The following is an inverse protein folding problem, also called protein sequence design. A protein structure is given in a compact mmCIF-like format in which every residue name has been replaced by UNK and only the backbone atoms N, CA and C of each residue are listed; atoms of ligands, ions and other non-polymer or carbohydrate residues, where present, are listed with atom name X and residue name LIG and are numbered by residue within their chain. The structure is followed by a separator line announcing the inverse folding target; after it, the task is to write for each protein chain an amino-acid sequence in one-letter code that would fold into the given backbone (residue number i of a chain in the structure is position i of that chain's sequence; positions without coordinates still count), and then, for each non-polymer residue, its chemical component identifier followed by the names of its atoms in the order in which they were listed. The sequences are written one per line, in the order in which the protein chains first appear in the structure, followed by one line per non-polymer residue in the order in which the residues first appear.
data_IF_442477579666
#
_entry.id   IF_442477579666
#
_cell.length_a   1.000
_cell.length_b   1.000
_cell.length_c   1.000
_cell.angle_alpha   90.00
_cell.angle_beta   90.00
_cell.angle_gamma   90.00
#
_symmetry.space_group_name_H-M   'P 1'
#
loop_
_entity.id
_entity.type
_entity.pdbx_description
1 polymer ?
#
# COMPACT_ATOMS: atom_id res chain seq x y z
N UNK A 1 11.59 -2.05 5.75
CA UNK A 1 10.91 -0.75 5.66
C UNK A 1 9.52 -1.23 5.15
N UNK A 2 8.94 -2.15 4.93
CA UNK A 2 7.63 -2.22 3.67
C UNK A 2 6.94 -1.48 2.71
N UNK A 3 8.37 -0.66 2.32
CA UNK A 3 8.20 0.12 0.81
C UNK A 3 7.81 -0.93 -0.04
N UNK A 4 7.12 -0.65 -0.96
CA UNK A 4 6.74 -1.20 -2.29
C UNK A 4 7.47 -0.80 -3.47
N UNK A 5 9.06 -1.22 -4.26
CA UNK A 5 8.82 -0.70 -5.00
C UNK A 5 8.16 -1.04 -6.54
N UNK A 6 8.08 -0.20 -7.81
CA UNK A 6 7.30 -0.21 -8.83
C UNK A 6 7.50 -1.24 -9.96
N UNK A 7 7.38 -1.80 -10.57
CA UNK A 7 7.20 -2.75 -11.40
C UNK A 7 7.85 -2.26 -12.64
N UNK A 8 9.04 -2.79 -13.08
CA UNK A 8 9.60 -2.03 -14.20
C UNK A 8 9.25 -1.69 -15.62
N UNK A 9 9.69 -1.02 -16.43
CA UNK A 9 8.74 -0.58 -17.26
C UNK A 9 8.78 -1.55 -19.07
N UNK A 10 10.07 -2.39 -18.93
CA UNK A 10 10.31 -3.68 -19.48
C UNK A 10 9.17 -4.59 -19.59
N UNK A 11 8.90 -5.08 -18.29
CA UNK A 11 7.46 -5.75 -17.74
C UNK A 11 6.21 -5.59 -18.58
N UNK A 12 6.02 -4.46 -19.16
CA UNK A 12 4.77 -3.89 -19.91
C UNK A 12 5.17 -4.34 -21.28
N UNK A 13 6.11 -4.97 -21.99
CA UNK A 13 6.73 -5.04 -23.39
C UNK A 13 5.47 -6.42 -23.56
N UNK A 14 5.03 -6.07 -24.70
CA UNK A 14 4.35 -7.48 -25.19
C UNK A 14 4.90 -9.01 -25.08
N UNK A 15 6.19 -8.83 -25.41
CA UNK A 15 6.92 -9.93 -25.01
C UNK A 15 7.14 -10.92 -24.24
N UNK A 16 7.40 -9.96 -23.30
CA UNK A 16 7.13 -10.09 -22.19
C UNK A 16 6.22 -10.58 -20.75
N UNK A 17 5.00 -9.90 -21.28
CA UNK A 17 3.93 -10.38 -21.56
C UNK A 17 3.49 -11.65 -21.50
N UNK A 18 3.78 -11.75 -22.98
CA UNK A 18 3.56 -12.92 -23.51
C UNK A 18 4.29 -14.16 -23.15
N UNK A 19 5.27 -14.17 -22.38
CA UNK A 19 6.27 -15.03 -21.58
C UNK A 19 5.63 -15.69 -20.88
N UNK A 20 5.05 -14.45 -20.09
CA UNK A 20 4.21 -14.89 -18.68
C UNK A 20 2.66 -15.69 -18.82
N UNK A 21 2.16 -15.24 -19.79
CA UNK A 21 1.02 -16.32 -20.00
C UNK A 21 1.25 -17.53 -20.44
N UNK A 22 2.67 -17.72 -21.08
CA UNK A 22 2.69 -19.14 -22.08
C UNK A 22 3.89 -19.73 -21.46
N UNK A 23 4.19 -19.37 -19.81
CA UNK A 23 4.16 -19.93 -18.91
C UNK A 23 3.24 -20.41 -18.07
N UNK A 24 1.92 -19.53 -18.05
CA UNK A 24 1.07 -19.81 -16.77
C UNK A 24 0.04 -21.47 -17.30
N UNK A 25 0.02 -22.49 -16.16
CA UNK A 25 -0.27 -23.42 -16.37
C UNK A 25 -1.51 -23.74 -17.13
N UNK A 26 -2.45 -22.91 -16.37
CA UNK A 26 -3.61 -22.73 -16.84
C UNK A 26 -4.13 -21.80 -18.48
N UNK A 27 -3.26 -21.33 -19.01
CA UNK A 27 -3.22 -20.48 -19.95
C UNK A 27 -2.87 -21.58 -21.33
N UNK A 28 -2.27 -22.37 -20.93
CA UNK A 28 -2.08 -23.49 -21.71
C UNK A 28 -2.91 -24.40 -22.37
N UNK A 29 -4.72 -24.49 -21.55
CA UNK A 29 -5.87 -24.93 -22.38
C UNK A 29 -6.13 -23.97 -23.10
N UNK A 30 -5.72 -22.79 -23.52
CA UNK A 30 -6.82 -21.62 -24.09
C UNK A 30 -5.85 -20.92 -25.14
N UNK A 31 -6.62 -21.51 -26.62
CA UNK A 31 -6.28 -21.61 -27.70
C UNK A 31 -5.99 -20.04 -28.67
N UNK A 32 -6.61 -18.57 -27.83
CA UNK A 32 -5.99 -17.49 -27.72
C UNK A 32 -5.37 -17.18 -27.10
N UNK A 33 -4.04 -17.19 -26.78
CA UNK A 33 -3.22 -16.44 -25.44
C UNK A 33 -3.36 -15.36 -25.20
N UNK A 34 -3.92 -14.71 -25.64
CA UNK A 34 -3.57 -13.09 -25.76
C UNK A 34 -4.39 -12.17 -24.28
N UNK A 35 -3.93 -11.03 -23.95
CA UNK A 35 -4.65 -10.79 -23.10
C UNK A 35 -5.25 -9.62 -23.45
N UNK A 36 -6.90 -9.86 -22.70
CA UNK A 36 -7.83 -8.89 -22.38
C UNK A 36 -7.70 -7.77 -22.03
N UNK A 37 -7.53 -7.90 -20.99
CA UNK A 37 -7.66 -6.72 -20.36
C UNK A 37 -5.74 -6.80 -19.77
N UNK A 38 -5.15 -5.36 -19.65
CA UNK A 38 -4.54 -5.69 -18.27
C UNK A 38 -4.72 -4.51 -17.54
N UNK A 39 -4.56 -4.70 -16.04
CA UNK A 39 -5.04 -3.99 -14.84
C UNK A 39 -3.85 -3.52 -14.11
N UNK A 40 -3.63 -2.25 -13.80
CA UNK A 40 -2.35 -1.79 -12.77
C UNK A 40 -3.28 -1.33 -11.87
N UNK A 41 -2.16 -1.48 -10.99
CA UNK A 41 -2.53 -0.21 -9.34
C UNK A 41 -1.94 1.13 -9.94
N UNK A 42 -2.07 2.02 -10.04
CA UNK A 42 -1.21 3.27 -10.98
C UNK A 42 -0.13 3.67 -9.90
N UNK A 43 -0.55 3.47 -8.43
CA UNK A 43 0.05 4.33 -7.19
C UNK A 43 0.17 3.12 -6.41
N UNK A 44 1.32 3.07 -5.64
CA UNK A 44 1.97 2.23 -4.39
C UNK A 44 1.15 3.06 -3.33
N UNK A 45 1.02 2.24 -2.24
CA UNK A 45 0.55 2.83 -1.17
C UNK A 45 1.64 4.20 -0.53
N UNK A 46 2.60 3.91 -1.01
CA UNK A 46 4.03 4.88 -0.26
C UNK A 46 3.75 5.97 -1.26
N UNK A 47 3.10 6.04 -2.91
CA UNK A 47 3.25 7.25 -3.30
C UNK A 47 3.76 7.34 -4.71
N UNK A 48 4.68 5.69 -5.20
CA UNK A 48 5.36 5.67 -6.29
C UNK A 48 4.20 5.57 -7.69
N UNK A 49 4.14 6.31 -8.33
CA UNK A 49 3.57 6.97 -9.57
C UNK A 49 4.21 5.97 -10.66
N UNK A 50 3.26 5.83 -11.60
CA UNK A 50 3.60 5.38 -12.98
C UNK A 50 3.37 6.69 -14.31
N UNK A 51 4.22 6.44 -15.27
CA UNK A 51 4.20 7.48 -16.69
C UNK A 51 3.20 6.37 -17.40
N UNK A 52 1.70 6.49 -17.44
CA UNK A 52 1.01 6.14 -17.88
C UNK A 52 1.05 6.17 -19.64
N UNK A 53 1.69 7.46 -19.94
CA UNK A 53 1.97 7.05 -21.60
C UNK A 53 3.20 6.24 -22.19
N UNK A 54 3.64 6.33 -21.28
CA UNK A 54 5.53 5.56 -21.51
C UNK A 54 4.70 3.84 -21.45
N UNK A 55 3.44 3.56 -20.67
CA UNK A 55 3.02 2.09 -20.75
C UNK A 55 2.00 1.95 -21.83
N UNK A 56 1.41 3.10 -21.86
CA UNK A 56 0.47 2.64 -23.25
C UNK A 56 1.12 2.74 -24.52
N UNK A 57 2.61 3.91 -24.78
CA UNK A 57 3.22 3.48 -25.86
C UNK A 57 4.37 2.07 -25.91
N UNK A 58 4.38 1.87 -24.62
CA UNK A 58 5.27 0.26 -24.78
C UNK A 58 4.40 -1.12 -25.18
N UNK A 59 3.21 -0.90 -24.68
CA UNK A 59 2.20 -1.70 -24.60
C UNK A 59 1.56 -2.03 -26.54
N UNK A 60 1.70 -0.80 -27.00
CA UNK A 60 0.74 -0.51 -28.15
C UNK A 60 -0.40 -0.98 -28.15
N UNK A 61 -0.87 -1.40 -29.14
CA UNK A 61 -2.57 -2.17 -29.75
C UNK A 61 -2.61 -3.75 -28.71
N UNK A 62 -1.20 -4.42 -28.07
CA UNK A 62 -1.18 -5.13 -28.28
C UNK A 62 -2.23 -5.96 -26.95
N UNK A 63 -2.90 -4.90 -25.85
CA UNK A 63 -3.64 -5.33 -25.45
C UNK A 63 -5.14 -4.34 -26.03
N UNK A 64 -5.89 -5.19 -25.66
CA UNK A 64 -7.31 -4.48 -26.13
C UNK A 64 -8.22 -3.15 -25.26
N UNK A 65 -7.89 -3.53 -23.93
CA UNK A 65 -8.68 -2.75 -22.52
C UNK A 65 -7.16 -2.83 -21.87
N UNK A 66 -7.55 -1.56 -21.06
CA UNK A 66 -6.42 -1.03 -20.15
C UNK A 66 -7.48 -0.32 -18.59
N UNK A 67 -6.73 -1.13 -17.72
CA UNK A 67 -7.60 -0.58 -16.44
C UNK A 67 -6.25 -0.06 -15.56
N UNK A 68 -6.59 1.17 -15.00
CA UNK A 68 -5.54 2.01 -14.46
C UNK A 68 -6.47 2.63 -12.89
N UNK A 69 -5.93 1.30 -11.86
CA UNK A 69 -6.42 1.28 -10.43
C UNK A 69 -5.80 3.23 -9.83
N UNK A 70 -6.69 4.22 -10.22
CA UNK A 70 -6.41 5.11 -9.42
C UNK A 70 -7.14 5.52 -8.38
N UNK A 71 -7.47 4.84 -7.70
CA UNK A 71 -8.11 4.82 -6.03
C UNK A 71 -7.70 5.77 -5.48
N UNK A 72 -6.00 5.86 -5.11
CA UNK A 72 -5.06 6.60 -4.45
C UNK A 72 -4.42 8.20 -5.18
N UNK A 73 -4.73 7.85 -6.57
CA UNK A 73 -4.46 9.04 -7.28
C UNK A 73 -5.60 10.09 -8.01
N UNK A 74 -6.92 10.12 -7.85
CA UNK A 74 -7.87 11.19 -8.10
C UNK A 74 -7.53 12.17 -8.56
N UNK A 75 -6.89 13.22 -7.85
CA UNK A 75 -6.47 13.97 -7.95
C UNK A 75 -5.43 14.79 -8.81
N UNK A 76 -4.91 13.63 -9.28
CA UNK A 76 -3.67 14.22 -10.42
C UNK A 76 -4.04 14.70 -11.45
N UNK A 77 -5.57 14.44 -12.28
CA UNK A 77 -5.83 14.58 -13.40
C UNK A 77 -6.23 16.02 -12.79
N UNK A 78 -6.26 17.08 -11.86
CA UNK A 78 -6.81 18.21 -11.71
C UNK A 78 -5.33 19.22 -11.70
N UNK A 79 -4.05 18.55 -11.94
CA UNK A 79 -2.79 19.46 -11.60
C UNK A 79 -1.72 19.33 -12.81
N UNK A 80 -0.77 20.16 -13.59
CA UNK A 80 0.17 19.91 -14.36
C UNK A 80 1.10 19.10 -13.66
N UNK A 81 1.24 19.62 -12.79
CA UNK A 81 2.23 18.32 -11.85
C UNK A 81 2.44 17.13 -12.08
N UNK A 82 1.38 16.39 -12.11
CA UNK A 82 0.83 15.01 -12.51
C UNK A 82 0.54 14.60 -13.96
N UNK A 83 1.78 15.75 -14.94
CA UNK A 83 1.21 15.29 -16.45
C UNK A 83 1.83 14.15 -16.84
N UNK A 84 1.21 12.91 -17.41
CA UNK A 84 2.10 11.88 -17.68
C UNK A 84 1.27 10.86 -16.46
N UNK A 85 1.56 11.30 -14.99
CA UNK A 85 1.21 10.05 -14.35
C UNK A 85 -0.29 9.74 -14.10
N UNK A 86 -1.49 10.02 -14.64
CA UNK A 86 -2.63 9.84 -14.81
C UNK A 86 -3.19 9.12 -16.13
N UNK A 87 -4.22 8.11 -16.15
CA UNK A 87 -4.95 7.24 -17.27
C UNK A 87 -5.10 8.30 -18.47
N UNK A 88 -7.03 8.92 -17.81
CA UNK A 88 -7.34 9.59 -18.35
C UNK A 88 -7.42 11.59 -18.66
N UNK A 89 -7.06 11.85 -19.25
CA UNK A 89 -7.50 13.42 -19.09
C UNK A 89 -8.31 13.76 -20.58
N UNK A 90 -8.31 15.39 -20.66
CA UNK A 90 -9.14 16.19 -21.85
C UNK A 90 -8.33 16.17 -22.98
N UNK A 91 -6.76 15.70 -22.42
CA UNK A 91 -5.79 16.18 -23.49
C UNK A 91 -4.73 15.19 -23.09
N UNK A 92 -5.42 14.16 -22.92
CA UNK A 92 -4.70 12.71 -23.30
C UNK A 92 -4.67 12.16 -24.77
N UNK A 93 -4.18 11.67 -25.35
CA UNK A 93 -3.91 10.97 -26.72
C UNK A 93 -5.39 9.39 -26.55
N UNK A 94 -6.14 9.75 -27.56
CA UNK A 94 -6.57 8.07 -27.42
C UNK A 94 -5.89 6.99 -28.31
N UNK A 95 -6.11 6.34 -27.61
CA UNK A 95 -5.35 4.77 -28.29
C UNK A 95 -6.26 4.57 -29.88
N UNK A 96 -5.41 3.98 -30.88
CA UNK A 96 -6.33 3.64 -32.05
C UNK A 96 -7.74 2.30 -31.41
N UNK A 97 -7.23 1.14 -30.69
CA UNK A 97 -8.08 0.56 -30.46
C UNK A 97 -8.21 0.23 -29.04
N UNK A 98 -7.56 -0.05 -27.99
CA UNK A 98 -7.42 0.28 -26.79
C UNK A 98 -8.05 1.00 -25.96
N UNK A 99 -9.08 0.50 -25.30
CA UNK A 99 -9.95 1.26 -24.62
C UNK A 99 -9.33 1.40 -22.91
N UNK A 100 -9.59 2.60 -22.24
CA UNK A 100 -8.50 2.69 -20.85
C UNK A 100 -9.80 2.61 -19.72
N UNK A 101 -9.85 2.71 -18.96
CA UNK A 101 -10.64 2.56 -17.85
C UNK A 101 -9.37 3.31 -16.93
N UNK A 102 -10.39 3.99 -16.03
CA UNK A 102 -9.58 4.66 -14.55
C UNK A 102 -10.59 4.69 -13.65
N UNK A 103 -10.27 4.01 -12.30
CA UNK A 103 -11.07 3.89 -11.25
C UNK A 103 -10.52 4.94 -9.90
N UNK A 104 -11.73 5.81 -9.75
CA UNK A 104 -11.08 7.01 -8.97
C UNK A 104 -11.97 6.26 -7.35
N UNK A 105 -11.66 6.31 -6.24
CA UNK A 105 -12.47 6.09 -4.89
C UNK A 105 -12.26 7.89 -4.86
N UNK A 106 -13.07 9.01 -5.02
CA UNK A 106 -13.90 9.97 -4.92
C UNK A 106 -13.62 10.32 -3.32
N UNK A 107 -14.06 9.11 -2.11
CA UNK A 107 -13.83 9.72 -1.14
C UNK A 107 -12.57 9.57 -0.49
N UNK A 108 -11.31 8.92 -1.12
CA UNK A 108 -9.82 9.07 -0.17
C UNK A 108 -9.11 10.57 -0.42
N UNK A 109 -9.40 11.04 -1.85
CA UNK A 109 -8.29 12.40 -1.61
C UNK A 109 -9.28 13.52 -2.51
N UNK A 110 -10.77 13.75 -3.19
CA UNK A 110 -11.49 14.43 -3.05
C UNK A 110 -12.68 14.87 -2.46
N UNK A 111 -13.52 15.68 -2.10
CA UNK A 111 -14.38 15.72 -1.60
C UNK A 111 -15.89 14.90 -1.06
N UNK A 112 -15.75 13.51 -1.91
CA UNK A 112 -16.77 12.52 -2.01
C UNK A 112 -17.02 11.86 -0.28
N UNK A 113 -18.12 11.37 0.19
CA UNK A 113 -17.96 10.87 1.02
C UNK A 113 -17.56 9.35 1.05
N UNK A 114 -17.51 8.69 2.31
CA UNK A 114 -17.58 7.61 2.25
C UNK A 114 -18.20 6.77 1.27
N UNK A 115 -17.29 5.39 0.49
CA UNK A 115 -18.14 4.41 -0.45
C UNK A 115 -18.01 5.40 -1.83
N UNK A 116 -18.09 6.79 -2.00
CA UNK A 116 -18.31 7.38 -3.46
C UNK A 116 -16.51 7.00 -4.28
N UNK A 117 -17.14 6.88 -5.84
CA UNK A 117 -16.46 6.29 -6.51
C UNK A 117 -16.95 6.54 -7.88
N UNK A 118 -15.91 5.98 -8.89
CA UNK A 118 -16.21 6.45 -9.82
C UNK A 118 -15.05 5.69 -11.36
N UNK A 119 -15.88 5.34 -11.68
CA UNK A 119 -15.10 4.62 -13.09
C UNK A 119 -15.07 5.77 -14.07
N UNK A 120 -13.76 5.77 -15.03
CA UNK A 120 -13.82 6.92 -15.99
C UNK A 120 -13.49 5.92 -17.01
N UNK A 121 -14.22 6.13 -18.48
CA UNK A 121 -13.81 5.29 -19.76
C UNK A 121 -13.37 6.43 -20.97
N UNK A 122 -12.22 6.03 -21.60
CA UNK A 122 -11.85 6.62 -22.94
C UNK A 122 -12.04 5.71 -23.85
N UNK A 123 -12.89 5.85 -24.79
CA UNK A 123 -12.94 4.86 -25.70
C UNK A 123 -12.21 5.54 -26.59
N UNK A 124 -11.07 4.18 -27.75
CA UNK A 124 -10.34 4.44 -28.65
C UNK A 124 -11.04 5.06 -29.61
N UNK A 125 -10.13 5.34 -30.97
CA UNK A 125 -10.39 5.78 -32.60
C UNK A 125 -10.92 5.20 -32.84
N UNK A 126 -11.31 4.34 -32.50
CA UNK A 126 -11.90 2.35 -33.52
C UNK A 126 -12.83 1.80 -33.33
N UNK A 127 -13.10 1.79 -32.05
CA UNK A 127 -13.96 1.14 -31.54
C UNK A 127 -15.07 2.03 -30.17
N UNK A 128 -16.39 1.68 -30.11
CA UNK A 128 -16.77 2.45 -29.08
C UNK A 128 -17.62 1.42 -27.89
N UNK A 129 -17.80 1.87 -26.87
CA UNK A 129 -18.21 1.35 -25.71
C UNK A 129 -19.42 0.62 -26.04
N UNK A 130 -19.77 -0.73 -26.21
CA UNK A 130 -21.41 -0.64 -25.59
C UNK A 130 -22.10 -0.55 -24.48
N UNK A 131 -22.55 0.49 -24.84
CA UNK A 131 -23.00 1.13 -23.31
C UNK A 131 -24.39 -0.52 -22.43
N UNK A 132 -24.99 -0.66 -23.36
CA UNK A 132 -25.75 -1.79 -22.68
C UNK A 132 -24.64 -2.64 -22.04
N UNK A 133 -24.07 -3.37 -22.57
CA UNK A 133 -23.51 -4.58 -22.04
C UNK A 133 -22.77 -3.75 -20.93
N UNK A 134 -22.19 -3.10 -21.07
CA UNK A 134 -21.32 -2.46 -19.86
C UNK A 134 -22.16 -1.81 -18.90
N UNK A 135 -23.55 -1.40 -19.16
CA UNK A 135 -24.52 -1.30 -17.86
C UNK A 135 -25.20 -2.42 -17.25
N UNK A 136 -25.05 -3.20 -18.08
CA UNK A 136 -25.82 -4.93 -17.49
C UNK A 136 -24.51 -5.19 -16.55
N UNK A 137 -23.37 -5.53 -16.82
CA UNK A 137 -21.77 -5.61 -16.12
C UNK A 137 -22.25 -5.18 -14.86
N UNK A 138 -22.24 -3.74 -15.06
CA UNK A 138 -22.05 -2.65 -13.81
C UNK A 138 -23.10 -3.32 -13.06
N UNK A 139 -24.44 -3.19 -13.48
CA UNK A 139 -25.73 -3.45 -12.62
C UNK A 139 -25.72 -5.02 -11.37
N UNK A 140 -24.33 -5.90 -12.24
CA UNK A 140 -24.37 -7.37 -11.89
C UNK A 140 -23.36 -7.10 -10.54
N UNK A 141 -22.73 -6.24 -10.70
CA UNK A 141 -21.60 -5.91 -9.73
C UNK A 141 -22.16 -4.62 -8.42
N UNK A 142 -22.81 -4.23 -8.79
CA UNK A 142 -23.04 -2.90 -8.10
C UNK A 142 -24.78 -2.73 -7.44
N UNK A 143 -25.17 -1.85 -6.57
CA UNK A 143 -26.29 -1.99 -5.50
C UNK A 143 -27.55 -0.78 -6.88
N UNK A 144 -28.44 -1.94 -6.82
CA UNK A 144 -29.65 -1.41 -7.65
C UNK A 144 -30.42 -0.23 -7.07
N UNK A 145 -30.16 -0.16 -5.56
CA UNK A 145 -30.45 1.26 -4.98
C UNK A 145 -29.93 2.14 -4.57
N UNK A 146 -29.58 2.49 -5.21
CA UNK A 146 -28.63 4.00 -5.38
C UNK A 146 -28.49 5.15 -4.04
N UNK A 147 -27.13 5.68 -3.04
CA UNK A 147 -27.56 6.35 -2.41
C UNK A 147 -27.09 7.63 -2.86
N UNK A 148 -28.50 8.39 -3.07
CA UNK A 148 -27.99 10.01 -3.43
C UNK A 148 -27.23 10.63 -3.15
N UNK A 149 -27.15 10.41 -1.18
CA UNK A 149 -25.89 11.55 -0.93
C UNK A 149 -24.83 11.17 -1.26
N UNK A 150 -24.10 9.80 -1.72
CA UNK A 150 -23.12 9.45 -2.24
C UNK A 150 -22.32 10.25 -3.89
N UNK A 151 -23.97 10.16 -4.05
CA UNK A 151 -23.54 10.50 -6.04
C UNK A 151 -23.71 11.84 -5.98
N UNK A 152 -24.56 12.98 -4.91
CA UNK A 152 -24.73 14.24 -4.44
C UNK A 152 -22.90 14.43 -4.16
N UNK A 153 -22.43 13.86 -3.30
CA UNK A 153 -20.86 14.07 -2.89
C UNK A 153 -20.18 14.00 -4.05
N UNK A 154 -20.07 13.29 -5.35
CA UNK A 154 -19.64 13.22 -6.23
C UNK A 154 -19.56 14.50 -7.53
N UNK A 155 -20.75 15.08 -7.36
CA UNK A 155 -21.32 15.88 -8.01
C UNK A 155 -20.29 16.81 -7.57
N UNK A 156 -20.70 17.75 -6.51
CA UNK A 156 -19.98 18.50 -5.42
C UNK A 156 -18.76 18.65 -5.25
N UNK A 157 -17.67 17.22 -5.61
CA UNK A 157 -16.51 17.20 -5.83
C UNK A 157 -16.16 17.40 -7.08
N UNK A 158 -16.62 16.93 -8.14
CA UNK A 158 -16.39 17.06 -9.38
C UNK A 158 -16.61 18.79 -9.70
N UNK A 159 -17.33 19.74 -9.40
CA UNK A 159 -18.02 20.83 -8.91
C UNK A 159 -16.71 21.66 -8.23
N UNK A 160 -16.34 20.81 -7.09
CA UNK A 160 -15.24 21.86 -6.44
C UNK A 160 -13.62 21.42 -7.41
N UNK A 161 -13.48 20.34 -8.18
CA UNK A 161 -12.19 20.29 -8.88
C UNK A 161 -12.57 21.08 -10.24
N UNK A 162 -13.46 22.10 -10.51
CA UNK A 162 -13.33 22.82 -12.03
C UNK A 162 -12.16 23.60 -11.83
N UNK A 163 -11.94 23.99 -12.50
CA UNK A 163 -10.89 25.19 -12.74
C UNK A 163 -11.09 26.83 -12.51
N UNK A 164 -10.41 27.39 -11.87
CA UNK A 164 -9.10 27.09 -11.30
C UNK A 164 -8.90 26.61 -10.00
N UNK A 165 -10.27 26.13 -9.36
CA UNK A 165 -10.58 25.78 -7.88
C UNK A 165 -9.57 24.05 -7.96
N UNK A 166 -9.81 23.27 -8.57
CA UNK A 166 -9.25 22.07 -8.49
C UNK A 166 -7.19 22.11 -8.72
N UNK A 167 -7.19 22.83 -9.61
CA UNK A 167 -5.37 23.00 -9.31
C UNK A 167 -5.00 24.07 -8.28
N UNK A 168 -5.72 24.94 -7.73
CA UNK A 168 -5.52 25.36 -6.39
C UNK A 168 -5.43 24.57 -4.74
N UNK A 169 -6.67 23.70 -5.57
CA UNK A 169 -6.75 22.39 -3.88
C UNK A 169 -5.67 21.66 -3.61
N UNK A 170 -5.18 21.21 -4.97
CA UNK A 170 -3.93 20.09 -4.99
C UNK A 170 -2.67 20.46 -5.29
N UNK A 171 -2.43 22.07 -5.28
CA UNK A 171 -1.42 22.84 -5.20
C UNK A 171 -1.35 22.96 -3.59
N UNK A 172 -2.15 23.70 -3.11
CA UNK A 172 -1.82 23.83 -1.66
C UNK A 172 -1.57 22.68 -0.80
N UNK A 173 -2.39 21.36 -1.37
CA UNK A 173 -2.01 20.10 -0.52
C UNK A 173 -0.20 19.43 -0.82
N UNK A 174 -0.27 20.08 -2.16
CA UNK A 174 1.38 19.48 -2.66
C UNK A 174 2.35 20.92 -1.65
N UNK A 175 1.82 22.00 -1.07
CA UNK A 175 2.87 22.98 -0.30
C UNK A 175 2.56 22.53 0.76
N UNK A 176 1.50 22.15 1.19
CA UNK A 176 1.76 21.90 2.70
C UNK A 176 2.09 20.76 3.02
N UNK A 177 2.38 19.62 2.10
CA UNK A 177 3.50 18.20 2.28
C UNK A 177 5.12 18.85 2.46
N UNK A 178 5.06 19.64 1.11
CA UNK A 178 6.18 20.40 1.24
C UNK A 178 7.02 20.72 2.73
N UNK A 179 6.04 21.79 3.12
CA UNK A 179 6.15 22.44 4.03
C UNK A 179 6.37 21.56 5.60
N UNK A 180 6.04 20.51 5.58
CA UNK A 180 5.99 19.29 6.74
C UNK A 180 7.39 18.65 6.48
N UNK A 181 7.29 18.51 5.40
CA UNK A 181 9.12 17.46 4.85
C UNK A 181 10.46 18.64 5.31
N UNK A 182 9.96 20.17 5.15
CA UNK A 182 10.94 21.09 5.03
C UNK A 182 10.89 20.90 6.77
N UNK A 183 9.82 20.95 7.82
CA UNK A 183 9.83 21.52 9.02
C UNK A 183 10.77 19.78 9.46
N UNK A 184 9.92 18.67 9.08
CA UNK A 184 11.09 17.35 9.75
C UNK A 184 12.66 17.69 9.43
N UNK A 185 13.11 18.32 8.32
CA UNK A 185 14.31 17.88 7.76
C UNK A 185 15.12 19.31 8.82
N UNK A 186 14.14 20.69 9.31
CA UNK A 186 14.83 21.29 10.13
C UNK A 186 15.11 20.85 11.90
N UNK A 187 13.79 20.18 11.92
CA UNK A 187 13.80 19.31 13.34
C UNK A 187 15.55 18.46 13.51
N UNK A 188 15.86 17.62 12.37
CA UNK A 188 16.64 16.73 12.31
C UNK A 188 18.12 17.67 12.62
N UNK A 189 18.20 18.84 11.83
CA UNK A 189 19.10 19.55 11.76
C UNK A 189 20.07 20.49 13.32
N UNK A 190 18.86 20.31 14.07
CA UNK A 190 18.93 20.82 15.16
C UNK A 190 19.35 19.58 16.42
N UNK A 191 19.13 18.53 16.23
CA UNK A 191 19.57 16.72 16.79
C UNK A 191 21.35 16.94 16.46
N UNK A 192 21.60 17.31 15.52
CA UNK A 192 22.91 17.20 15.27
C UNK A 192 23.44 15.62 14.46
N UNK A 193 24.13 15.38 14.33
CA UNK A 193 25.28 13.85 13.29
C UNK A 193 24.83 12.46 14.61
N UNK A 194 25.22 12.57 15.84
CA UNK A 194 25.00 11.46 16.74
C UNK A 194 24.10 11.83 17.70
N UNK A 195 22.67 11.98 17.02
CA UNK A 195 20.97 12.17 17.56
C UNK A 195 20.64 11.92 16.66
N UNK A 196 19.34 11.24 16.60
CA UNK A 196 18.33 10.19 16.04
C UNK A 196 17.31 11.36 15.95
N UNK A 197 16.26 11.29 14.61
CA UNK A 197 15.35 11.74 14.52
C UNK A 197 14.37 10.66 13.03
N UNK A 198 13.13 10.49 13.42
CA UNK A 198 12.41 10.88 12.09
C UNK A 198 12.66 11.29 10.58
N UNK A 199 12.64 10.70 9.58
CA UNK A 199 13.06 10.92 8.41
C UNK A 199 11.85 10.40 7.66
N UNK A 200 11.68 11.77 6.64
CA UNK A 200 10.45 11.64 5.77
C UNK A 200 11.28 10.51 4.43
N UNK A 201 10.79 9.79 3.97
CA UNK A 201 11.00 9.24 2.75
C UNK A 201 10.67 9.75 1.41
N UNK A 202 11.86 10.04 0.39
CA UNK A 202 11.95 10.92 -0.72
C UNK A 202 13.02 11.76 -1.01
N UNK A 203 13.41 12.09 -2.17
CA UNK A 203 14.12 13.23 -2.33
C UNK A 203 14.75 13.93 -1.63
N UNK A 204 16.39 13.95 -1.60
CA UNK A 204 16.75 14.59 -0.22
C UNK A 204 17.13 16.14 -0.43
N UNK A 205 16.86 16.16 -2.04
CA UNK A 205 17.05 17.91 -2.42
C UNK A 205 15.74 18.06 -3.12
N UNK A 206 15.18 18.99 -2.23
CA UNK A 206 13.93 18.70 -2.53
C UNK A 206 13.67 20.92 -2.68
N UNK A 207 13.18 21.32 -3.88
CA UNK A 207 13.51 22.60 -3.93
C UNK A 207 13.16 23.56 -3.17
N UNK A 208 13.76 24.69 -2.90
CA UNK A 208 13.38 25.76 -2.20
C UNK A 208 12.53 26.80 -1.55
N UNK A 209 11.74 26.90 -3.15
CA UNK A 209 10.64 27.59 -3.32
C UNK A 209 9.73 26.88 -3.79
N UNK A 210 8.16 27.34 -3.57
CA UNK A 210 7.02 27.18 -4.03
C UNK A 210 7.19 25.18 -4.29
N UNK A 211 6.19 24.84 -5.12
CA UNK A 211 5.85 22.90 -4.91
C UNK A 211 7.11 22.47 -5.64
N UNK A 212 8.22 23.06 -6.62
CA UNK A 212 9.06 22.58 -7.39
C UNK A 212 8.54 21.99 -8.78
N UNK A 213 9.04 21.13 -9.71
CA UNK A 213 8.62 21.04 -10.70
C UNK A 213 8.44 19.13 -10.68
N UNK A 214 7.91 18.23 -11.42
CA UNK A 214 7.51 17.19 -11.61
C UNK A 214 8.75 16.45 -11.45
N UNK A 215 10.14 17.08 -12.23
CA UNK A 215 11.17 16.40 -12.62
C UNK A 215 12.71 16.27 -11.15
N UNK A 216 11.78 16.73 -9.71
CA UNK A 216 12.35 16.67 -8.96
C UNK A 216 12.07 15.54 -8.17
N UNK A 217 11.30 14.80 -8.63
CA UNK A 217 10.03 13.93 -7.86
C UNK A 217 10.27 12.18 -8.50
N UNK A 218 10.98 12.86 -10.16
CA UNK A 218 11.37 11.09 -10.75
C UNK A 218 12.37 10.83 -10.18
N UNK A 219 11.91 9.22 -10.12
CA UNK A 219 13.02 8.13 -9.27
C UNK A 219 14.46 7.96 -10.16
N UNK A 220 15.13 8.29 -9.95
CA UNK A 220 16.25 7.88 -11.07
C UNK A 220 16.66 6.37 -10.46
N UNK A 221 17.39 5.47 -11.17
CA UNK A 221 17.59 4.22 -11.02
C UNK A 221 19.15 4.36 -9.88
N UNK A 222 18.69 3.38 -8.78
CA UNK A 222 19.97 2.87 -7.98
C UNK A 222 20.17 4.00 -7.07
N UNK A 223 19.13 5.04 -6.89
CA UNK A 223 19.30 6.52 -6.21
C UNK A 223 19.48 5.78 -4.58
N UNK A 224 19.80 6.44 -4.01
CA UNK A 224 19.98 6.10 -2.60
C UNK A 224 18.85 5.66 -1.01
N UNK A 225 18.22 7.23 -1.38
CA UNK A 225 17.06 7.14 -0.52
C UNK A 225 15.79 6.11 -1.17
N UNK A 226 15.86 5.87 -2.10
CA UNK A 226 14.81 4.17 -2.54
C UNK A 226 15.74 3.03 -2.28
N UNK A 227 16.04 2.71 -2.91
CA UNK A 227 17.46 1.81 -3.42
C UNK A 227 16.90 0.77 -4.42
N UNK A 228 15.87 1.49 -5.41
CA UNK A 228 15.61 0.81 -6.22
C UNK A 228 15.96 1.00 -7.72
N UNK A 229 16.89 -0.73 -8.10
CA UNK A 229 17.25 -1.04 -9.20
C UNK A 229 16.42 -0.67 -10.56
N UNK A 230 16.70 -0.84 -11.53
CA UNK A 230 16.20 -1.38 -13.06
C UNK A 230 15.54 -0.40 -13.32
N UNK A 231 15.40 1.24 -12.75
CA UNK A 231 14.19 1.65 -13.41
C UNK A 231 14.43 2.72 -14.41
N UNK A 232 13.07 2.89 -15.58
CA UNK A 232 13.79 3.45 -16.79
C UNK A 232 13.54 4.78 -16.31
N UNK A 233 14.28 5.89 -16.82
CA UNK A 233 14.15 7.52 -17.09
C UNK A 233 12.75 7.74 -17.33
N UNK A 234 12.62 8.87 -16.16
CA UNK A 234 10.83 9.86 -16.56
C UNK A 234 9.66 8.89 -16.62
N UNK A 235 10.23 7.88 -15.87
CA UNK A 235 9.03 6.51 -15.65
C UNK A 235 8.02 6.21 -14.56
N UNK A 236 8.90 6.53 -13.39
CA UNK A 236 8.49 6.58 -12.16
C UNK A 236 8.37 8.02 -11.29
N UNK A 237 7.85 8.48 -10.78
CA UNK A 237 7.57 9.93 -9.28
C UNK A 237 6.90 8.75 -8.32
N UNK A 238 7.81 9.82 -6.99
CA UNK A 238 6.86 10.00 -6.16
C UNK A 238 6.06 11.17 -6.34
N UNK A 239 4.78 10.64 -5.75
CA UNK A 239 3.95 11.47 -5.16
C UNK A 239 3.95 12.55 -4.59
N UNK A 240 4.14 13.73 -3.97
CA UNK A 240 4.53 14.36 -2.84
C UNK A 240 3.72 14.44 -1.49
N UNK A 241 2.59 14.27 -2.25
CA UNK A 241 1.55 14.02 -1.05
C UNK A 241 1.25 13.50 -0.21
N UNK A 242 1.77 12.23 -0.24
CA UNK A 242 2.64 10.67 0.26
C UNK A 242 3.85 10.96 1.26
N UNK A 243 3.55 10.89 2.12
CA UNK A 243 4.20 11.15 3.20
C UNK A 243 4.71 9.31 4.14
N UNK A 244 5.93 8.77 3.30
CA UNK A 244 5.89 7.92 4.73
C UNK A 244 7.14 8.43 5.58
N UNK A 245 6.76 8.55 6.94
CA UNK A 245 8.03 8.15 7.80
C UNK A 245 8.91 7.49 8.29
N UNK A 246 9.81 7.35 8.37
CA UNK A 246 11.05 6.32 8.68
C UNK A 246 11.12 6.63 9.98
N UNK A 247 11.71 5.52 11.14
CA UNK A 247 11.86 5.58 12.06
C UNK A 247 13.30 4.23 12.10
N UNK A 248 14.37 4.80 13.13
CA UNK A 248 15.28 4.45 13.00
C UNK A 248 15.35 2.92 13.67
N UNK A 249 16.12 2.02 13.29
CA UNK A 249 16.45 0.52 13.32
C UNK A 249 16.25 -0.34 12.19
N UNK A 250 15.92 -0.08 10.77
CA UNK A 250 16.13 -0.87 9.89
C UNK A 250 16.54 0.26 8.71
N UNK A 251 17.98 -0.38 7.71
CA UNK A 251 18.08 1.03 6.60
C UNK A 251 17.23 0.37 5.75
N UNK A 252 17.88 0.95 4.60
CA UNK A 252 17.46 0.59 3.01
C UNK A 252 18.11 -0.84 2.36
N UNK A 253 19.02 -1.11 2.79
CA UNK A 253 19.57 -2.41 2.46
C UNK A 253 18.40 -3.39 2.86
N UNK A 254 17.69 -3.46 3.66
CA UNK A 254 17.37 -3.97 5.03
C UNK A 254 18.22 -4.92 5.74
N UNK A 255 19.19 -4.30 6.36
CA UNK A 255 19.85 -4.51 7.25
C UNK A 255 19.85 -3.88 8.89
N UNK A 256 19.38 -4.85 10.16
CA UNK A 256 19.07 -4.14 11.37
C UNK A 256 20.44 -3.02 12.04
N UNK A 257 20.11 -2.24 12.65
CA UNK A 257 20.68 -1.71 13.77
C UNK A 257 20.95 -2.24 15.01
N UNK A 258 21.94 -1.82 15.81
CA UNK A 258 22.35 -2.27 17.39
C UNK A 258 20.30 -2.06 18.01
N UNK A 259 19.93 -0.92 17.84
CA UNK A 259 18.75 -0.45 17.95
C UNK A 259 17.95 -0.07 17.14
N UNK A 260 16.79 0.03 17.98
CA UNK A 260 15.35 0.43 16.65
C UNK A 260 13.98 0.70 17.19
N UNK A 261 13.48 1.37 16.27
CA UNK A 261 12.02 2.31 17.25
C UNK A 261 10.83 1.84 16.12
N UNK A 262 10.27 0.19 16.64
CA UNK A 262 9.34 -0.01 15.73
C UNK A 262 8.05 0.72 15.51
N UNK A 263 7.34 0.66 14.29
CA UNK A 263 7.05 2.20 13.97
C UNK A 263 5.36 2.05 14.76
N UNK A 264 4.92 0.55 14.80
CA UNK A 264 3.89 0.00 15.80
C UNK A 264 3.75 0.68 16.85
N UNK A 265 5.06 0.90 17.89
CA UNK A 265 4.76 2.00 19.11
C UNK A 265 4.70 3.69 18.91
N UNK A 266 5.39 3.42 17.73
CA UNK A 266 4.89 5.22 17.46
C UNK A 266 4.00 5.67 17.05
N UNK A 267 3.02 4.77 16.06
CA UNK A 267 1.55 4.52 15.41
C UNK A 267 0.89 4.49 16.66
N UNK A 268 0.76 3.80 17.61
CA UNK A 268 0.21 3.59 18.98
C UNK A 268 -0.27 4.52 19.65
N UNK A 269 1.34 5.61 19.43
CA UNK A 269 1.91 6.41 20.64
C UNK A 269 1.14 7.87 20.20
N UNK A 270 0.72 8.03 18.60
CA UNK A 270 0.57 8.90 18.10
C UNK A 270 -1.16 9.09 17.86
N UNK A 271 -1.55 8.20 18.33
CA UNK A 271 -3.12 7.54 18.01
C UNK A 271 -3.94 7.76 19.66
N UNK A 272 -3.20 8.13 20.75
CA UNK A 272 -3.35 8.72 22.07
C UNK A 272 -3.25 10.15 21.94
N UNK A 273 -2.30 10.72 20.59
CA UNK A 273 -2.51 11.99 21.12
C UNK A 273 -2.91 12.58 19.67
N UNK A 274 -4.26 11.83 18.92
CA UNK A 274 -5.10 12.22 18.55
C UNK A 274 -4.55 12.56 17.15
N UNK A 275 -3.89 11.94 16.36
CA UNK A 275 -3.09 11.71 15.10
C UNK A 275 -2.95 9.92 14.77
N UNK A 276 -4.10 10.11 13.55
CA UNK A 276 -4.11 8.78 13.42
C UNK A 276 -3.19 8.41 12.29
N UNK A 277 -2.39 7.55 11.99
CA UNK A 277 -1.48 7.39 11.03
C UNK A 277 -2.41 6.06 9.72
N UNK A 278 -2.08 6.21 8.41
CA UNK A 278 -3.04 5.60 7.28
C UNK A 278 -2.57 4.14 7.11
N UNK A 279 -1.29 3.85 7.47
CA UNK A 279 -0.20 2.51 6.87
C UNK A 279 0.91 2.81 8.34
N UNK A 280 1.31 1.73 9.43
CA UNK A 280 2.29 1.05 9.89
C UNK A 280 2.91 -0.08 9.28
N UNK A 281 3.79 0.41 9.26
CA UNK A 281 4.87 -0.77 9.03
C UNK A 281 5.67 -1.31 9.99
N UNK A 282 6.85 -2.21 9.68
CA UNK A 282 8.10 -2.65 10.53
C UNK A 282 8.29 -1.25 11.15
N UNK A 283 9.32 -0.30 10.41
CA UNK A 283 9.91 0.80 10.75
C UNK A 283 9.47 1.82 9.81
N UNK A 284 8.23 2.09 9.44
CA UNK A 284 7.47 3.14 8.24
C UNK A 284 6.43 3.12 8.89
N UNK A 285 5.56 4.77 8.96
CA UNK A 285 4.55 4.64 8.58
C UNK A 285 3.88 5.38 7.92
N UNK A 286 2.93 5.71 7.36
CA UNK A 286 2.41 6.59 6.38
C UNK A 286 1.47 7.54 6.85
N UNK A 287 1.47 9.05 5.82
CA UNK A 287 0.69 9.90 6.07
C UNK A 287 0.17 10.52 5.00
N UNK A 288 -0.89 11.04 4.77
CA UNK A 288 -1.25 11.36 3.28
C UNK A 288 -2.13 12.98 3.37
N UNK A 289 -1.41 13.87 2.50
CA UNK A 289 -1.88 15.68 2.66
C UNK A 289 -3.21 15.49 1.79
N UNK A 290 -4.25 15.67 1.94
CA UNK A 290 -5.62 15.40 1.32
C UNK A 290 -5.83 16.85 1.42
N UNK A 291 -6.80 17.19 0.36
CA UNK A 291 -7.49 18.77 -0.16
C UNK A 291 -8.00 18.67 1.44
N UNK A 292 -7.88 20.18 1.69
CA UNK A 292 -8.33 20.82 2.66
C UNK A 292 -7.50 20.58 4.51
N UNK A 293 -6.06 19.71 4.13
CA UNK A 293 -4.92 19.62 4.81
C UNK A 293 -4.77 21.12 5.49
N UNK A 294 -4.45 21.32 6.61
CA UNK A 294 -3.63 22.33 7.06
C UNK A 294 -2.57 22.31 8.05
N UNK A 295 -1.54 23.75 8.17
CA UNK A 295 -0.32 23.57 8.86
C UNK A 295 -0.69 23.48 10.47
N UNK A 296 -2.08 23.23 10.93
CA UNK A 296 -2.03 23.25 12.41
C UNK A 296 -2.01 21.86 12.50
N UNK A 297 -2.93 21.06 11.49
CA UNK A 297 -3.22 19.47 11.57
C UNK A 297 -1.53 18.67 11.64
N UNK A 298 -0.82 18.94 10.43
CA UNK A 298 0.50 18.55 10.50
C UNK A 298 1.73 19.03 11.48
N UNK A 299 1.10 20.22 12.15
CA UNK A 299 2.12 20.58 12.96
C UNK A 299 1.58 19.70 14.32
N UNK A 300 0.45 19.12 15.15
CA UNK A 300 0.20 18.08 15.50
C UNK A 300 1.14 17.07 15.80
N UNK A 301 1.23 16.52 14.46
CA UNK A 301 2.13 15.28 14.21
C UNK A 301 3.28 15.68 14.39
N UNK A 302 3.93 16.78 14.14
CA UNK A 302 5.61 17.24 14.46
C UNK A 302 5.69 16.78 15.82
N UNK A 303 4.88 18.01 16.52
CA UNK A 303 4.82 18.04 18.19
C UNK A 303 4.76 16.84 18.51
N UNK A 304 3.80 16.14 18.08
CA UNK A 304 3.62 14.62 18.70
C UNK A 304 5.08 13.62 18.63
N UNK A 305 5.76 13.37 17.87
CA UNK A 305 7.08 13.14 17.59
C UNK A 305 8.20 13.26 18.39
N UNK A 306 7.75 15.03 18.38
CA UNK A 306 9.45 15.38 18.93
C UNK A 306 9.10 14.91 20.79
N UNK A 307 7.87 15.13 21.10
CA UNK A 307 7.52 14.72 22.45
C UNK A 307 7.53 12.81 22.51
N UNK A 308 7.82 12.36 21.47
CA UNK A 308 7.79 10.87 21.67
C UNK A 308 9.35 10.86 21.55
N UNK A 309 10.21 11.64 20.99
CA UNK A 309 11.62 11.77 21.33
C UNK A 309 12.10 11.87 22.67
N UNK A 310 11.99 12.77 23.13
CA UNK A 310 11.71 13.29 24.41
C UNK A 310 11.32 11.84 25.72
N UNK A 311 10.07 11.43 25.50
CA UNK A 311 10.01 10.15 25.90
C UNK A 311 10.45 8.95 26.38
N UNK A 312 10.70 8.48 24.64
CA UNK A 312 11.97 7.62 24.20
C UNK A 312 13.58 7.94 24.79
N UNK A 313 13.89 8.84 24.47
CA UNK A 313 15.18 9.27 25.39
C UNK A 313 15.13 9.06 26.94
N UNK A 314 14.34 9.62 27.55
CA UNK A 314 14.16 9.31 29.36
C UNK A 314 13.74 7.81 29.55
N UNK A 315 13.72 7.31 28.53
CA UNK A 315 12.67 6.01 28.63
C UNK A 315 11.18 5.90 29.74
N UNK A 316 10.91 6.79 29.33
CA UNK A 316 9.82 6.97 30.62
C UNK A 316 8.84 5.99 30.51
N UNK A 317 7.91 5.76 31.58
CA UNK A 317 7.63 4.32 32.02
C UNK A 317 5.99 4.40 30.82
N UNK A 318 5.65 3.19 30.67
CA UNK A 318 4.66 2.68 29.16
C UNK A 318 3.01 3.33 29.94
N UNK A 319 3.20 3.05 31.55
CA UNK A 319 1.56 3.41 31.61
C UNK A 319 1.45 5.10 31.75
N UNK A 320 2.68 6.08 31.50
CA UNK A 320 2.75 7.19 31.82
C UNK A 320 2.65 7.94 30.15
N UNK A 321 2.97 7.41 29.12
CA UNK A 321 3.35 7.53 27.66
C UNK A 321 2.39 7.02 27.26
N UNK A 322 1.27 5.96 27.67
CA UNK A 322 0.26 5.29 26.60
C UNK A 322 -0.64 4.90 27.69
N UNK A 323 -1.24 5.73 28.58
CA UNK A 323 -1.93 5.75 29.74
C UNK A 323 -3.24 4.64 29.17
N UNK A 324 -4.22 4.73 28.05
CA UNK A 324 -5.22 4.14 27.68
C UNK A 324 -4.56 2.87 27.12
N UNK A 325 -3.68 2.35 26.11
CA UNK A 325 -2.99 1.27 25.98
C UNK A 325 -2.86 0.33 27.07
N UNK A 326 -2.26 0.68 28.64
CA UNK A 326 -1.63 0.43 29.52
C UNK A 326 -3.07 -0.31 30.46
N UNK A 327 -4.12 0.39 30.57
CA UNK A 327 -5.23 -0.19 30.53
C UNK A 327 -5.87 -1.43 30.03
N UNK A 328 -5.94 -1.50 29.01
CA UNK A 328 -6.11 -2.51 28.24
C UNK A 328 -4.99 -4.01 28.35
N UNK A 329 -3.73 -3.30 28.36
CA UNK A 329 -2.76 -4.39 28.66
C UNK A 329 -1.58 -4.34 29.91
N UNK A 330 -2.07 -4.19 30.78
CA UNK A 330 -1.71 -4.04 31.87
C UNK A 330 -0.12 -5.04 32.00
N UNK A 331 0.14 -5.39 31.49
CA UNK A 331 1.43 -6.26 31.41
C UNK A 331 2.42 -5.71 31.08
N UNK A 332 1.98 -4.35 29.59
CA UNK A 332 2.93 -3.23 29.53
C UNK A 332 3.33 -2.28 30.60
N UNK A 333 2.40 -2.23 31.30
CA UNK A 333 2.99 -1.24 32.32
C UNK A 333 4.18 -1.09 33.03
N UNK A 334 5.06 -1.93 33.67
CA UNK A 334 6.50 -2.13 33.62
C UNK A 334 7.47 -1.76 33.18
N UNK A 335 7.00 -1.61 31.85
CA UNK A 335 8.35 -1.35 30.82
C UNK A 335 8.21 0.24 30.54
N UNK A 336 9.62 0.65 30.26
CA UNK A 336 9.86 1.77 29.61
C UNK A 336 9.83 1.92 28.17
N UNK A 337 9.73 3.13 27.46
CA UNK A 337 9.05 3.37 26.26
C UNK A 337 10.56 2.77 24.93
N UNK A 338 11.55 2.75 25.87
CA UNK A 338 12.62 2.71 25.12
C UNK A 338 12.99 1.10 25.33
N UNK A 339 13.06 0.82 26.59
CA UNK A 339 12.69 -0.88 26.51
C UNK A 339 12.28 -1.67 25.98
N UNK A 340 10.77 -1.33 26.08
CA UNK A 340 9.54 -2.08 25.09
C UNK A 340 9.99 -2.06 23.62
N UNK A 341 10.52 -0.69 22.88
CA UNK A 341 10.76 -0.89 21.47
C UNK A 341 12.30 -1.76 21.34
N UNK A 342 13.07 -1.65 22.16
CA UNK A 342 14.08 -2.76 22.00
C UNK A 342 13.72 -3.94 21.72
N UNK A 343 13.06 -4.28 22.84
CA UNK A 343 12.36 -5.81 22.87
C UNK A 343 11.66 -6.33 21.29
N UNK A 344 11.06 -5.20 20.78
CA UNK A 344 10.39 -5.31 19.67
C UNK A 344 11.38 -5.68 18.51
N UNK A 345 12.57 -4.52 18.57
CA UNK A 345 12.98 -4.63 17.93
C UNK A 345 14.05 -5.85 17.51
N UNK A 346 14.45 -6.15 18.78
CA UNK A 346 15.51 -7.82 19.08
C UNK A 346 14.84 -8.95 18.46
N UNK A 347 13.33 -8.72 18.26
CA UNK A 347 12.50 -9.88 18.14
C UNK A 347 13.15 -9.90 16.80
N UNK A 348 12.37 -8.61 16.25
CA UNK A 348 12.42 -8.71 14.57
C UNK A 348 13.74 -8.63 14.25
N UNK A 349 14.58 -8.80 14.81
CA UNK A 349 16.54 -8.97 14.35
C UNK A 349 16.17 -10.44 14.31
N UNK A 350 16.19 -10.74 15.50
CA UNK A 350 16.42 -12.46 15.68
C UNK A 350 15.57 -13.28 14.89
N UNK A 351 14.83 -12.63 14.07
CA UNK A 351 13.81 -13.37 13.23
C UNK A 351 14.20 -13.24 11.84
N UNK A 352 14.80 -12.73 11.14
CA UNK A 352 15.03 -11.53 10.13
C UNK A 352 14.20 -10.77 9.41
N UNK A 353 12.84 -10.22 10.28
CA UNK A 353 11.64 -10.01 9.52
C UNK A 353 11.61 -8.74 8.11
N UNK A 354 12.87 -8.49 8.37
CA UNK A 354 12.73 -7.63 6.79
C UNK A 354 12.61 -9.08 5.87
N UNK A 355 13.67 -9.73 5.91
CA UNK A 355 14.20 -10.45 5.02
C UNK A 355 12.87 -11.32 4.40
N UNK A 356 12.25 -12.43 5.66
CA UNK A 356 10.74 -13.10 5.58
C UNK A 356 9.58 -12.01 5.18
N UNK A 357 9.78 -10.85 5.20
CA UNK A 357 8.60 -9.77 4.95
C UNK A 357 8.86 -9.82 3.38
N UNK A 358 10.23 -9.86 2.68
CA UNK A 358 10.52 -9.79 1.27
C UNK A 358 10.34 -11.13 0.62
N UNK A 359 10.80 -11.66 1.31
CA UNK A 359 10.93 -13.36 0.70
C UNK A 359 9.56 -13.80 0.60
N UNK A 360 8.75 -13.67 1.40
CA UNK A 360 6.95 -14.11 1.25
C UNK A 360 6.37 -13.48 0.22
N UNK A 361 6.79 -12.62 -0.71
CA UNK A 361 6.20 -12.23 -1.95
C UNK A 361 6.75 -12.28 -3.30
N UNK A 362 8.31 -13.04 -3.02
CA UNK A 362 9.05 -12.64 -3.94
C UNK A 362 9.70 -14.91 -4.54
N UNK A 363 9.10 -15.74 -3.53
CA UNK A 363 9.37 -16.57 -3.10
C UNK A 363 7.99 -17.69 -4.41
N UNK A 364 8.62 -19.20 -4.90
CA UNK A 364 7.90 -19.28 -6.04
C UNK A 364 6.40 -19.61 -5.35
N UNK A 365 5.60 -19.37 -6.06
CA UNK A 365 4.13 -19.65 -5.45
C UNK A 365 3.36 -20.40 -6.92
N UNK A 366 2.66 -21.56 -6.45
CA UNK A 366 2.56 -22.57 -6.58
C UNK A 366 1.08 -22.83 -7.05
N UNK A 367 0.48 -21.86 -8.59
CA UNK A 367 -1.11 -22.25 -9.02
C UNK A 367 -1.70 -23.60 -9.16
N UNK A 368 -2.07 -24.36 -8.39
CA UNK A 368 -2.76 -26.04 -8.45
C UNK A 368 -3.75 -25.69 -9.16
N UNK A 369 -4.84 -24.61 -8.74
CA UNK A 369 -6.28 -24.55 -9.52
C UNK A 369 -6.63 -23.08 -9.74
N UNK A 370 -7.17 -22.93 -10.65
CA UNK A 370 -7.98 -21.28 -10.43
C UNK A 370 -8.50 -21.32 -9.59
N UNK A 371 -8.32 -19.70 -8.88
CA UNK A 371 -9.46 -18.80 -7.89
C UNK A 371 -10.64 -19.21 -8.11
N UNK A 372 -11.05 -19.14 -8.85
CA UNK A 372 -12.90 -20.03 -9.43
C UNK A 372 -13.16 -21.13 -8.53
N UNK A 373 -12.35 -21.91 -9.24
CA UNK A 373 -12.58 -23.33 -8.80
C UNK A 373 -12.15 -23.83 -7.68
N UNK A 374 -11.22 -22.96 -6.59
CA UNK A 374 -10.93 -23.03 -5.24
C UNK A 374 -11.79 -22.49 -4.74
N UNK A 375 -12.57 -21.08 -5.13
CA UNK A 375 -13.84 -20.54 -4.07
C UNK A 375 -15.19 -21.70 -4.70
N UNK A 376 -15.30 -22.51 -5.85
CA UNK A 376 -16.48 -23.38 -5.67
C UNK A 376 -15.96 -24.53 -4.64
N UNK A 377 -14.76 -25.05 -4.79
CA UNK A 377 -14.44 -25.82 -3.43
C UNK A 377 -15.13 -25.00 -2.40
N UNK A 378 -14.70 -24.16 -2.18
CA UNK A 378 -15.08 -23.33 -0.48
C UNK A 378 -16.00 -23.14 0.02
N UNK A 379 -17.04 -23.06 -1.25
CA UNK A 379 -18.80 -22.66 -1.25
C UNK A 379 -19.75 -24.42 -1.01
N UNK A 380 -18.68 -25.08 -1.42
CA UNK A 380 -19.46 -26.62 -1.25
C UNK A 380 -18.98 -27.22 -0.31
N UNK A 381 -18.08 -26.29 0.39
CA UNK A 381 -17.84 -26.76 2.39
C UNK A 381 -16.35 -27.70 2.00
N UNK A 382 -16.26 -27.97 1.06
CA UNK A 382 -14.48 -28.91 0.62
C UNK A 382 -13.19 -28.09 0.63
N UNK A 383 -14.01 -27.88 2.18
CA UNK A 383 -11.99 -27.30 2.94
C UNK A 383 -11.91 -28.09 4.28
N UNK A 384 -10.52 -27.51 4.82
CA UNK A 384 -10.29 -28.19 6.08
C UNK A 384 -9.47 -27.34 6.73
N UNK A 385 -9.83 -26.63 8.13
CA UNK A 385 -8.75 -25.90 8.99
C UNK A 385 -7.49 -26.81 9.37
N UNK A 386 -6.78 -26.34 8.59
CA UNK A 386 -5.11 -26.76 8.47
C UNK A 386 -4.14 -25.77 9.87
N UNK A 387 -3.92 -26.44 10.88
CA UNK A 387 -2.54 -25.46 11.40
C UNK A 387 -1.68 -24.90 10.76
N UNK A 388 -0.75 -24.41 11.51
CA UNK A 388 -0.34 -23.51 11.17
C UNK A 388 1.46 -24.08 10.60
N UNK A 389 1.44 -25.47 11.53
CA UNK A 389 2.89 -25.78 11.21
C UNK A 389 2.71 -27.20 10.47
N UNK A 390 1.58 -27.30 9.97
CA UNK A 390 1.23 -28.48 9.54
C UNK A 390 0.48 -27.60 7.23
N UNK A 391 0.99 -26.69 7.31
CA UNK A 391 0.81 -25.59 5.99
C UNK A 391 1.27 -25.98 4.70
N UNK A 392 2.48 -26.35 4.79
CA UNK A 392 4.01 -26.49 4.09
C UNK A 392 3.01 -27.50 2.97
N UNK A 393 2.79 -27.46 1.79
CA UNK A 393 2.34 -28.12 0.82
C UNK A 393 1.10 -28.43 0.43
N UNK A 394 0.22 -27.66 1.14
CA UNK A 394 -1.49 -27.77 1.18
C UNK A 394 -1.57 -26.33 0.44
N UNK A 395 -3.08 -26.31 -0.28
CA UNK A 395 -3.64 -25.35 -1.11
C UNK A 395 -4.45 -24.48 -0.21
N UNK A 396 -4.90 -23.38 0.09
CA UNK A 396 -5.31 -22.64 0.48
C UNK A 396 -6.52 -22.26 -0.50
N UNK A 397 -7.71 -22.20 0.35
CA UNK A 397 -8.95 -22.10 0.00
C UNK A 397 -9.70 -20.38 0.25
N UNK A 398 -8.82 -19.52 0.91
CA UNK A 398 -8.96 -18.30 0.86
C UNK A 398 -7.43 -17.27 0.49
N UNK A 399 -8.25 -16.19 0.49
CA UNK A 399 -7.54 -15.38 0.12
C UNK A 399 -6.03 -15.04 1.52
N UNK A 400 -5.11 -14.92 1.54
CA UNK A 400 -4.37 -14.53 2.53
C UNK A 400 -3.80 -13.44 2.71
N UNK A 401 -4.13 -12.42 3.25
CA UNK A 401 -3.11 -10.34 2.84
C UNK A 401 -2.90 -10.07 4.33
N UNK A 402 -1.66 -10.15 4.50
CA UNK A 402 -1.66 -9.31 5.91
C UNK A 402 -1.72 -7.96 5.59
N UNK A 403 -1.75 -7.41 6.89
CA UNK A 403 -2.03 -5.82 6.67
C UNK A 403 -0.89 -4.99 7.73
N UNK A 404 -0.18 -3.99 7.72
CA UNK A 404 0.22 -3.95 6.44
C UNK A 404 1.07 -5.27 5.57
N UNK A 405 1.14 -5.03 4.31
CA UNK A 405 0.53 -3.91 3.08
C UNK A 405 -0.22 -3.82 2.40
N UNK A 406 -1.19 -5.09 3.11
CA UNK A 406 -2.23 -5.25 1.90
C UNK A 406 -2.40 -5.92 1.06
N UNK A 407 -1.37 -6.56 0.73
CA UNK A 407 -1.22 -7.39 -0.54
C UNK A 407 -1.22 -9.13 -0.25
N UNK A 408 -2.31 -9.39 -1.18
CA UNK A 408 -2.34 -10.95 -1.25
C UNK A 408 -0.82 -11.89 -0.66
N UNK A 409 -0.46 -12.71 0.01
CA UNK A 409 0.37 -13.03 -0.02
C UNK A 409 0.20 -14.56 -1.12
N UNK A 410 -0.99 -15.32 -0.77
CA UNK A 410 -1.85 -16.03 -0.87
C UNK A 410 -3.32 -15.90 -1.88
N UNK A 411 -3.85 -16.46 -3.12
CA UNK A 411 -4.84 -16.06 -3.26
C UNK A 411 -5.32 -17.63 -3.44
N UNK A 412 -6.95 -17.77 -3.99
CA UNK A 412 -7.07 -19.05 -3.69
C UNK A 412 -6.73 -19.96 -4.78
N UNK A 413 -6.21 -21.56 -4.04
CA UNK A 413 -5.65 -22.25 -5.12
C UNK A 413 -4.19 -22.00 -5.21
N UNK A 414 -3.52 -21.50 -4.42
CA UNK A 414 -2.32 -21.64 -4.76
C UNK A 414 -1.67 -22.60 -3.44
N UNK A 415 -0.53 -22.71 -3.25
CA UNK A 415 0.01 -23.72 -2.48
C UNK A 415 0.96 -23.06 -1.41
N UNK A 416 0.76 -23.24 -0.32
CA UNK A 416 1.50 -22.70 0.52
C UNK A 416 3.29 -23.20 0.31
N UNK A 417 4.00 -22.46 0.10
CA UNK A 417 5.96 -23.02 0.42
C UNK A 417 6.02 -22.45 1.96
N UNK A 418 7.21 -23.02 2.22
CA UNK A 418 8.15 -22.94 3.29
C UNK A 418 8.46 -21.82 3.74
N UNK A 419 8.86 -20.75 2.62
CA UNK A 419 9.37 -19.44 3.24
C UNK A 419 7.56 -18.64 3.66
N UNK A 420 6.28 -18.95 3.52
CA UNK A 420 5.48 -18.58 3.89
C UNK A 420 4.98 -18.77 4.87
N UNK A 421 4.90 -20.19 5.00
CA UNK A 421 4.76 -21.25 6.64
C UNK A 421 5.53 -20.41 7.64
N UNK A 422 7.02 -19.68 7.15
CA UNK A 422 7.70 -19.54 8.36
C UNK A 422 7.20 -18.53 8.49
N UNK A 423 7.25 -17.10 7.60
CA UNK A 423 6.47 -15.80 7.78
C UNK A 423 5.16 -15.84 8.85
N UNK A 424 4.44 -16.73 8.37
CA UNK A 424 2.96 -16.84 9.45
C UNK A 424 3.35 -17.50 11.01
N UNK A 425 4.21 -18.42 10.91
CA UNK A 425 4.87 -19.06 12.20
C UNK A 425 5.09 -17.93 12.90
N UNK A 426 6.66 -16.80 13.00
CA UNK A 426 6.56 -15.67 13.33
C UNK A 426 5.77 -14.95 13.28
N UNK A 427 4.61 -14.51 12.48
CA UNK A 427 3.20 -13.99 13.19
C UNK A 427 2.61 -14.23 14.33
N UNK A 428 2.44 -15.34 14.19
CA UNK A 428 1.58 -16.03 15.34
C UNK A 428 2.51 -15.99 16.54
N UNK A 429 3.74 -16.43 16.56
CA UNK A 429 4.45 -16.25 17.90
C UNK A 429 4.48 -15.20 18.09
N UNK A 430 4.75 -13.80 17.35
CA UNK A 430 5.01 -12.68 17.81
C UNK A 430 3.64 -11.89 18.28
N UNK A 431 1.98 -12.46 17.79
CA UNK A 431 1.11 -12.07 18.44
C UNK A 431 0.93 -12.73 19.50
N UNK A 432 1.15 -13.48 20.03
CA UNK A 432 0.99 -13.82 21.29
C UNK A 432 1.89 -14.01 22.33
N UNK A 433 3.33 -13.47 21.70
CA UNK A 433 4.18 -12.44 23.10
C UNK A 433 4.47 -10.84 22.89
N UNK A 434 3.67 -10.36 22.09
CA UNK A 434 3.51 -9.06 22.15
C UNK A 434 2.24 -8.49 21.33
N UNK A 435 1.05 -9.18 22.52
CA UNK A 435 -0.79 -8.48 21.71
C UNK A 435 -0.75 -7.23 21.64
N UNK A 436 -1.20 -7.09 20.80
CA UNK A 436 -2.07 -5.15 20.57
C UNK A 436 -0.65 -4.96 19.58
N UNK A 437 0.35 -5.44 19.47
CA UNK A 437 1.61 -4.88 17.95
C UNK A 437 1.16 -6.29 16.82
N UNK A 438 0.10 -6.69 17.02
CA UNK A 438 0.44 -7.73 15.87
C UNK A 438 0.34 -7.53 14.03
N UNK A 439 0.46 -7.98 13.73
CA UNK A 439 0.41 -7.89 12.50
C UNK A 439 -1.29 -8.43 11.60
N UNK A 440 -2.00 -8.57 11.28
CA UNK A 440 -3.96 -8.46 11.08
C UNK A 440 -3.21 -9.25 9.43
N UNK A 441 -3.86 -10.27 9.84
CA UNK A 441 -3.60 -11.26 8.72
C UNK A 441 -5.23 -11.86 8.05
N UNK A 442 -5.63 -11.39 7.24
CA UNK A 442 -6.73 -11.66 6.85
C UNK A 442 -6.55 -13.38 6.25
N UNK A 443 -7.69 -14.33 6.34
CA UNK A 443 -7.57 -15.45 6.35
C UNK A 443 -7.02 -16.67 7.12
N UNK A 444 -6.32 -15.93 7.78
CA UNK A 444 -5.92 -16.34 9.39
C UNK A 444 -7.04 -16.67 10.19
N UNK A 445 -7.14 -17.79 10.85
CA UNK A 445 -8.16 -17.93 11.84
C UNK A 445 -7.23 -18.32 13.23
N UNK A 446 -8.66 -17.94 13.76
CA UNK A 446 -7.61 -18.68 15.42
C UNK A 446 -9.13 -19.19 15.94
N UNK A 447 -8.80 -20.09 16.89
CA UNK A 447 -9.40 -20.69 18.08
C UNK A 447 -8.64 -20.72 19.08
N UNK A 448 -9.58 -20.87 20.61
CA UNK A 448 -9.28 -20.91 21.83
C UNK A 448 -9.13 -22.51 22.31
N UNK A 449 -8.18 -22.70 22.57
CA UNK A 449 -8.00 -24.46 23.10
C UNK A 449 -8.76 -24.07 24.68
N UNK A 450 -8.97 -25.38 24.99
CA UNK A 450 -9.51 -25.70 26.67
C UNK A 450 -8.58 -25.52 27.54
N UNK A 451 -7.21 -24.97 27.21
CA UNK A 451 -5.99 -25.12 28.18
C UNK A 451 -5.97 -23.54 28.18
N UNK A 452 -6.36 -22.29 27.29
CA UNK A 452 -6.54 -21.04 26.85
C UNK A 452 -5.25 -20.80 26.15
N UNK A 453 -4.72 -21.48 25.07
CA UNK A 453 -3.61 -20.90 24.17
C UNK A 453 -4.84 -20.78 22.88
N UNK A 454 -4.35 -20.03 22.02
CA UNK A 454 -4.30 -19.57 20.97
C UNK A 454 -4.05 -20.62 19.74
N UNK A 455 -4.96 -20.86 19.16
CA UNK A 455 -4.79 -22.17 18.35
C UNK A 455 -4.32 -21.15 16.76
N UNK A 456 -3.83 -21.10 15.58
CA UNK A 456 -3.75 -20.54 14.11
C UNK A 456 -4.09 -21.46 13.36
N UNK A 457 -4.99 -20.95 12.35
CA UNK A 457 -5.66 -21.85 11.61
C UNK A 457 -5.24 -20.72 9.68
N UNK A 458 -5.47 -22.31 9.13
CA UNK A 458 -5.89 -21.37 7.59
C UNK A 458 -6.97 -22.61 7.16
N UNK A 459 -8.01 -22.16 6.50
CA UNK A 459 -8.78 -23.16 5.89
C UNK A 459 -8.48 -23.13 4.41
N UNK A 460 -8.03 -24.94 4.30
CA UNK A 460 -7.31 -25.31 3.00
C UNK A 460 -8.52 -26.01 2.31
N UNK A 461 -8.31 -26.42 0.55
CA UNK A 461 -8.51 -27.41 0.05
C UNK A 461 -8.55 -28.60 0.38
N UNK A 462 -9.34 -29.46 0.58
CA UNK A 462 -9.34 -31.16 0.74
C UNK A 462 -9.37 -31.54 -0.59
N UNK A 463 -9.02 -32.80 -1.15
CA UNK A 463 -9.26 -33.72 -2.07
C UNK A 463 -8.50 -33.40 -3.27
N UNK A 464 -6.93 -32.83 -3.27
CA UNK A 464 -6.34 -32.40 -4.29
C UNK A 464 -5.48 -33.52 -5.25
#
# INVERSE_FOLDING_TARGET
MGIIGPIPLSEFEPENIQKKIDANPFAQKVKDRKPRILSLTQSTYDGVTYNVEMIKKTLGEYVPNLHFDEAWLPHAAFHEFYKDMHAIGADRPRSESSMVFATHSTHKLLAGISQASQIIVQEPLNRKLDRNVFNEAYLMHMSTSPQYAIIASCDVAAAMMEPPGGTALVEESIREALHFRNAMRKVEAEFGENDWWFKVWGPEYLTKEGIGNQSDWVLGSGEHWHGFGDLAPDFNMLDPIKATIVTPGLDMSGSFGETGIPASLVSKYLAEHGVVVEKTGLYSFFIMFTIGITKGRWNTLLTALQQFKDDYDRNQPMWRVLPDFCKEYRHYERFGLRDLCQMIHESYREHDVARLTTEMYTSDMVAVMKPSDAFARMAHGQIERVAIDDLEGRVTGVLLTPYPPGIPVLIPGECFNRTIVQYLQFACNFNVKYPSFETYIHGLGTDKLPNGETRYYVDCIVDI
#
